data_IF_177626728082
#
_entry.id   IF_177626728082
#
_cell.length_a   1.000
_cell.length_b   1.000
_cell.length_c   1.000
_cell.angle_alpha   90.00
_cell.angle_beta   90.00
_cell.angle_gamma   90.00
#
_symmetry.space_group_name_H-M   'P 1'
#
loop_
_entity.id
_entity.type
_entity.pdbx_description
1 polymer ?
#
# COMPACT_ATOMS: atom_id res chain seq x y z
N UNK A 1 -12.38 -17.51 7.11
CA UNK A 1 -12.12 -17.83 5.74
C UNK A 1 -11.95 -16.40 5.21
N UNK A 2 -10.28 -16.43 4.66
CA UNK A 2 -10.42 -15.25 3.76
C UNK A 2 -10.95 -15.24 2.35
N UNK A 3 -12.05 -14.06 2.67
CA UNK A 3 -12.64 -13.46 1.34
C UNK A 3 -12.50 -12.84 0.13
N UNK A 4 -11.53 -13.37 -0.57
CA UNK A 4 -10.62 -12.56 -1.65
C UNK A 4 -12.21 -12.21 -2.90
N UNK A 5 -12.59 -11.40 -3.11
CA UNK A 5 -13.37 -10.08 -3.78
C UNK A 5 -12.26 -9.96 -5.25
N UNK A 6 -12.57 -10.62 -6.23
CA UNK A 6 -11.85 -9.83 -7.65
C UNK A 6 -12.97 -9.30 -8.35
N UNK A 7 -12.57 -7.84 -8.77
CA UNK A 7 -13.38 -6.36 -8.90
C UNK A 7 -12.81 -6.78 -10.60
N UNK A 8 -13.36 -7.22 -11.62
CA UNK A 8 -13.28 -7.26 -12.99
C UNK A 8 -13.39 -5.93 -13.73
N UNK A 9 -13.05 -5.08 -13.92
CA UNK A 9 -13.67 -3.59 -14.55
C UNK A 9 -13.94 -3.71 -16.03
N UNK A 10 -12.99 -5.24 -16.90
CA UNK A 10 -13.61 -5.23 -18.28
C UNK A 10 -14.46 -6.07 -18.36
N UNK A 11 -15.44 -5.47 -19.36
CA UNK A 11 -16.91 -6.40 -19.27
C UNK A 11 -16.62 -7.25 -19.98
N UNK A 12 -15.38 -7.03 -21.35
CA UNK A 12 -15.48 -8.20 -22.10
C UNK A 12 -14.64 -9.53 -21.61
N UNK A 13 -13.75 -9.27 -20.91
CA UNK A 13 -13.03 -10.31 -19.64
C UNK A 13 -14.12 -10.99 -19.04
N UNK A 14 -15.30 -10.28 -18.48
CA UNK A 14 -16.21 -10.58 -17.49
C UNK A 14 -17.10 -11.98 -18.67
N UNK A 15 -17.22 -11.20 -19.22
CA UNK A 15 -18.13 -12.15 -20.24
C UNK A 15 -18.04 -13.22 -20.96
N UNK A 16 -16.49 -13.17 -21.00
CA UNK A 16 -15.19 -14.24 -21.61
C UNK A 16 -15.57 -15.67 -20.41
N UNK A 17 -15.69 -15.01 -19.09
CA UNK A 17 -15.12 -16.05 -17.97
C UNK A 17 -16.60 -16.38 -17.36
N UNK A 18 -17.57 -15.81 -17.87
CA UNK A 18 -19.42 -16.53 -17.85
C UNK A 18 -19.52 -17.79 -18.27
N UNK A 19 -18.78 -17.28 -20.38
CA UNK A 19 -18.66 -18.43 -21.29
C UNK A 19 -18.04 -19.98 -21.02
N UNK A 20 -17.08 -19.34 -20.19
CA UNK A 20 -15.97 -20.54 -20.04
C UNK A 20 -16.42 -21.03 -19.08
N UNK A 21 -17.60 -20.59 -17.81
CA UNK A 21 -17.58 -20.78 -16.80
C UNK A 21 -19.15 -22.13 -16.55
N UNK A 22 -19.79 -21.69 -18.22
CA UNK A 22 -20.62 -22.03 -18.48
C UNK A 22 -20.63 -23.90 -19.02
N UNK A 23 -19.72 -23.39 -19.99
CA UNK A 23 -18.91 -24.56 -20.61
C UNK A 23 -18.40 -25.44 -20.08
N UNK A 24 -18.26 -25.15 -19.04
CA UNK A 24 -17.65 -26.14 -17.59
C UNK A 24 -18.48 -26.89 -17.11
N UNK A 25 -20.19 -26.03 -17.13
CA UNK A 25 -20.85 -26.51 -15.94
C UNK A 25 -20.54 -26.27 -14.14
N UNK A 26 -19.69 -25.30 -14.46
CA UNK A 26 -18.92 -24.61 -13.25
C UNK A 26 -19.85 -23.08 -12.92
N UNK A 27 -19.90 -22.60 -11.73
CA UNK A 27 -19.91 -21.02 -11.44
C UNK A 27 -18.87 -20.51 -12.14
N UNK A 28 -18.92 -19.11 -11.85
CA UNK A 28 -17.69 -18.08 -12.12
C UNK A 28 -16.49 -17.97 -10.96
N UNK A 29 -16.98 -18.30 -9.90
CA UNK A 29 -16.62 -18.63 -8.65
C UNK A 29 -16.03 -19.83 -8.41
N UNK A 30 -16.35 -20.88 -8.94
CA UNK A 30 -15.76 -21.50 -9.05
C UNK A 30 -14.48 -22.26 -10.02
N UNK A 31 -14.80 -21.73 -11.16
CA UNK A 31 -13.79 -21.44 -12.08
C UNK A 31 -12.47 -20.42 -11.69
N UNK A 32 -12.80 -19.50 -11.09
CA UNK A 32 -12.02 -18.32 -10.64
C UNK A 32 -11.10 -19.09 -9.39
N UNK A 33 -11.51 -20.14 -8.80
CA UNK A 33 -11.16 -20.62 -7.26
C UNK A 33 -9.86 -21.60 -8.11
N UNK A 34 -10.44 -22.29 -8.93
CA UNK A 34 -9.71 -23.37 -9.47
C UNK A 34 -8.54 -22.65 -10.38
N UNK A 35 -9.06 -21.82 -10.89
CA UNK A 35 -7.83 -20.82 -11.92
C UNK A 35 -6.64 -20.06 -11.04
N UNK A 36 -7.01 -20.03 -10.03
CA UNK A 36 -6.26 -19.29 -8.49
C UNK A 36 -5.18 -20.50 -8.35
N UNK A 37 -6.37 -21.74 -8.03
CA UNK A 37 -5.67 -22.80 -7.02
C UNK A 37 -4.43 -23.67 -8.04
N UNK A 38 -4.49 -23.14 -9.66
CA UNK A 38 -3.95 -23.73 -10.61
C UNK A 38 -2.41 -22.83 -10.02
N UNK A 39 -2.62 -21.61 -10.34
CA UNK A 39 -2.15 -20.68 -10.74
C UNK A 39 -0.83 -20.33 -9.40
N UNK A 40 -1.40 -20.53 -8.17
CA UNK A 40 -1.09 -20.35 -6.86
C UNK A 40 -0.66 -21.55 -6.29
N UNK A 41 -1.32 -23.07 -6.70
CA UNK A 41 -0.70 -24.25 -5.91
C UNK A 41 0.42 -25.22 -6.20
N UNK A 42 0.86 -24.14 -7.62
CA UNK A 42 2.84 -23.79 -7.99
C UNK A 42 3.31 -22.55 -6.89
N UNK A 43 2.82 -22.26 -5.74
CA UNK A 43 3.34 -20.66 -5.41
C UNK A 43 4.74 -21.24 -4.67
N UNK A 44 4.97 -22.09 -4.55
CA UNK A 44 6.25 -22.87 -4.16
C UNK A 44 7.12 -22.60 -5.08
N UNK A 45 7.02 -22.68 -6.46
CA UNK A 45 8.04 -22.53 -7.57
C UNK A 45 7.57 -20.46 -7.94
N UNK A 46 6.94 -20.18 -7.25
CA UNK A 46 6.96 -18.67 -7.75
C UNK A 46 7.95 -18.01 -6.71
N UNK A 47 9.27 -17.96 -7.41
CA UNK A 47 9.96 -16.82 -6.88
C UNK A 47 10.18 -15.49 -7.76
N UNK A 48 8.51 -15.12 -7.42
CA UNK A 48 8.13 -13.94 -7.73
C UNK A 48 8.97 -12.46 -6.78
N UNK A 49 10.39 -12.46 -7.28
CA UNK A 49 11.53 -11.61 -7.65
C UNK A 49 10.29 -10.17 -7.71
N UNK A 50 9.58 -9.47 -6.33
CA UNK A 50 9.25 -8.27 -6.88
C UNK A 50 10.26 -7.46 -7.16
N UNK A 51 10.23 -6.84 -8.21
CA UNK A 51 11.61 -5.76 -8.63
C UNK A 51 11.19 -4.63 -7.26
N UNK A 52 12.35 -4.45 -6.70
CA UNK A 52 12.42 -3.52 -5.73
C UNK A 52 12.68 -2.39 -6.11
N UNK A 53 11.51 -1.17 -5.54
CA UNK A 53 10.78 -0.33 -6.79
C UNK A 53 12.04 0.40 -6.49
N UNK A 54 12.90 0.90 -7.32
CA UNK A 54 13.66 1.99 -7.58
C UNK A 54 13.32 3.67 -7.21
N UNK A 55 13.34 4.11 -5.88
CA UNK A 55 12.86 5.11 -5.60
C UNK A 55 12.86 6.53 -6.26
N UNK A 56 14.07 6.41 -7.21
CA UNK A 56 14.44 7.33 -7.68
C UNK A 56 13.52 7.67 -8.65
N UNK A 57 13.28 6.46 -9.83
CA UNK A 57 12.41 6.34 -10.93
C UNK A 57 11.00 6.52 -10.95
N UNK A 58 10.54 7.04 -9.60
CA UNK A 58 9.48 6.77 -8.89
C UNK A 58 9.34 8.64 -8.23
N UNK A 59 10.61 8.89 -7.66
CA UNK A 59 10.13 9.77 -6.68
C UNK A 59 10.30 11.05 -7.08
N UNK A 60 9.15 12.14 -7.44
CA UNK A 60 8.81 13.65 -7.56
C UNK A 60 9.60 14.26 -6.60
N UNK A 61 10.36 15.09 -6.94
CA UNK A 61 11.18 16.12 -5.78
C UNK A 61 9.83 17.07 -6.01
N UNK A 62 8.75 17.47 -4.76
CA UNK A 62 7.73 18.74 -4.37
C UNK A 62 8.90 19.72 -4.16
N UNK A 63 9.34 20.82 -5.49
CA UNK A 63 10.08 21.66 -5.08
C UNK A 63 9.58 22.90 -5.23
N UNK A 64 8.35 23.04 -4.12
CA UNK A 64 7.52 24.11 -4.17
C UNK A 64 8.42 25.19 -3.51
N UNK A 65 8.76 26.16 -4.19
CA UNK A 65 9.39 27.15 -3.17
C UNK A 65 8.53 27.94 -2.34
N UNK A 66 8.38 27.76 -1.10
CA UNK A 66 7.32 28.49 -0.35
C UNK A 66 8.12 30.19 -0.42
N UNK A 67 6.40 30.82 -0.71
CA UNK A 67 6.97 31.96 -0.25
C UNK A 67 7.57 32.59 1.20
N UNK A 68 8.27 33.97 1.71
CA UNK A 68 8.66 34.09 3.02
C UNK A 68 7.25 34.35 4.01
N UNK A 69 6.13 34.42 3.08
CA UNK A 69 4.44 34.53 4.36
C UNK A 69 4.18 33.03 4.22
N UNK A 70 4.50 32.37 3.80
CA UNK A 70 4.22 30.51 3.82
C UNK A 70 4.91 30.23 4.93
N UNK A 71 6.22 30.19 4.84
CA UNK A 71 7.24 29.84 5.47
C UNK A 71 7.29 30.00 7.26
N UNK A 72 6.84 32.08 7.13
CA UNK A 72 6.48 32.25 8.43
C UNK A 72 5.02 31.24 9.05
N UNK A 73 4.16 31.33 7.95
CA UNK A 73 2.74 30.83 8.95
C UNK A 73 2.95 29.20 8.64
N UNK A 74 4.43 28.32 8.32
CA UNK A 74 4.45 27.26 8.76
C UNK A 74 5.30 27.24 10.01
N UNK A 75 6.63 28.42 10.29
CA UNK A 75 6.80 27.92 11.51
C UNK A 75 6.44 28.51 12.47
N UNK A 76 5.20 29.21 12.53
CA UNK A 76 4.39 29.03 13.84
C UNK A 76 3.24 28.04 13.94
N UNK A 77 3.21 27.13 12.85
CA UNK A 77 1.95 25.98 12.87
C UNK A 77 2.79 24.81 14.01
N UNK A 78 2.32 24.42 14.91
CA UNK A 78 2.42 23.71 15.79
C UNK A 78 2.33 22.34 15.34
N UNK A 79 1.55 21.63 14.13
CA UNK A 79 1.95 20.51 13.21
C UNK A 79 2.84 20.29 12.66
N UNK A 80 3.51 21.51 12.17
CA UNK A 80 4.33 21.33 11.10
C UNK A 80 5.67 21.17 11.85
N UNK A 81 5.66 20.69 13.10
CA UNK A 81 7.25 20.82 13.63
C UNK A 81 6.80 19.59 14.97
N UNK A 82 6.62 18.50 15.14
CA UNK A 82 5.46 17.72 16.46
C UNK A 82 6.80 17.31 17.24
N UNK A 83 7.90 17.95 17.07
CA UNK A 83 9.17 18.05 18.16
C UNK A 83 9.37 19.20 18.69
N UNK A 84 8.97 20.37 17.91
CA UNK A 84 9.56 21.76 18.53
C UNK A 84 9.31 21.89 20.18
N UNK A 85 8.54 21.32 20.65
CA UNK A 85 8.94 21.35 22.28
C UNK A 85 9.70 20.41 22.96
N UNK A 86 10.47 19.80 22.27
CA UNK A 86 11.87 19.26 22.68
C UNK A 86 13.10 19.51 22.54
N UNK A 87 13.79 20.43 23.73
CA UNK A 87 14.79 21.41 23.64
C UNK A 87 15.96 19.83 23.89
N UNK A 88 16.05 19.28 24.15
CA UNK A 88 17.06 18.52 24.90
C UNK A 88 16.32 16.88 24.09
N UNK A 89 16.94 16.32 22.64
CA UNK A 89 16.73 15.14 22.37
C UNK A 89 16.91 13.69 22.98
N UNK A 90 18.13 13.85 23.63
CA UNK A 90 18.59 13.19 24.15
C UNK A 90 18.07 12.38 25.30
N UNK A 91 17.66 13.90 26.34
CA UNK A 91 16.47 13.59 27.30
C UNK A 91 15.10 13.05 26.87
N UNK A 92 14.84 13.54 25.69
CA UNK A 92 13.50 12.94 25.14
C UNK A 92 13.62 11.72 25.12
N UNK A 93 14.36 11.06 24.29
CA UNK A 93 14.59 9.63 24.11
C UNK A 93 14.60 8.62 25.38
N UNK A 94 15.39 9.22 25.77
CA UNK A 94 15.97 8.49 27.71
C UNK A 94 14.36 8.44 28.37
N UNK A 95 13.46 9.43 28.77
CA UNK A 95 12.39 9.21 29.27
C UNK A 95 11.24 8.46 28.31
N UNK A 96 11.48 8.59 27.33
CA UNK A 96 10.53 7.78 26.47
C UNK A 96 10.70 5.97 26.67
N UNK A 97 11.95 5.59 26.79
CA UNK A 97 12.91 4.70 27.36
C UNK A 97 12.34 4.02 28.59
N UNK A 98 12.49 4.83 29.37
CA UNK A 98 12.14 4.30 30.85
C UNK A 98 10.61 4.33 31.26
N UNK A 99 9.22 5.00 30.37
CA UNK A 99 8.29 5.73 30.58
C UNK A 99 7.33 5.40 29.86
N UNK A 100 7.21 4.36 28.75
CA UNK A 100 6.44 4.23 28.13
C UNK A 100 4.55 4.64 28.26
N UNK A 101 4.47 5.93 28.34
CA UNK A 101 3.09 6.34 28.70
C UNK A 101 2.32 5.41 27.85
N UNK A 102 0.84 4.39 28.67
CA UNK A 102 0.03 3.87 28.05
C UNK A 102 -1.27 4.75 28.39
#
# INVERSE_FOLDING_TARGET
MLTISINIEDEHLAQRLKEKAEANGKSVDQLVEESLVELFGEADRWEIEIPRLNVLDHARVINNTLTAEEEEALAQNPDVKPFSHIDDPAKYIHDLRRKPRY
#
